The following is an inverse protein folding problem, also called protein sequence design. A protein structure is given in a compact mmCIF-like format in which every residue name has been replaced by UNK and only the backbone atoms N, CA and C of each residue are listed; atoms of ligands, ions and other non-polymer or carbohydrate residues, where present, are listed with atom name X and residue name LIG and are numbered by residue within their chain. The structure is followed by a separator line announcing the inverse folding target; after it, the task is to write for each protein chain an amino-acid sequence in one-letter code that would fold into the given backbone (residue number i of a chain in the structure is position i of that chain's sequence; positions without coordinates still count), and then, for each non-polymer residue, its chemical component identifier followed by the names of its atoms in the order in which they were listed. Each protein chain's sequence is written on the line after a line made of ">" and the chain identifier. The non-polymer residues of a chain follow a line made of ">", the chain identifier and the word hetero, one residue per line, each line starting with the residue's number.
data_IF_981911701914
#
_entry.id   IF_981911701914
#
_cell.length_a   1.000
_cell.length_b   1.000
_cell.length_c   1.000
_cell.angle_alpha   90.00
_cell.angle_beta   90.00
_cell.angle_gamma   90.00
#
_symmetry.space_group_name_H-M   'P 1'
#
loop_
_entity.id
_entity.type
_entity.pdbx_description
1 polymer ?
#
# COMPACT_ATOMS: atom_id res chain seq x y z
N UNK A 1 -28.95 5.78 -22.27
CA UNK A 1 -27.71 5.70 -21.64
C UNK A 1 -28.03 6.46 -20.14
N UNK A 2 -27.79 5.56 -18.76
CA UNK A 2 -27.99 5.90 -17.64
C UNK A 2 -26.88 6.12 -16.60
N UNK A 3 -26.16 6.89 -16.31
CA UNK A 3 -24.99 7.05 -15.22
C UNK A 3 -25.43 6.23 -13.85
N UNK A 4 -24.65 5.14 -13.80
CA UNK A 4 -24.88 4.08 -12.54
C UNK A 4 -24.62 4.87 -11.25
N UNK A 5 -25.57 4.50 -10.42
CA UNK A 5 -25.79 4.57 -8.99
C UNK A 5 -24.29 4.09 -8.27
N UNK A 6 -23.48 4.67 -8.03
CA UNK A 6 -22.24 4.16 -7.47
C UNK A 6 -22.67 3.88 -5.76
N UNK A 7 -22.16 3.06 -5.11
CA UNK A 7 -21.64 2.14 -3.76
C UNK A 7 -20.79 2.33 -3.25
N UNK A 8 -20.77 3.05 -2.11
CA UNK A 8 -18.74 2.58 -1.49
C UNK A 8 -19.26 2.70 0.06
N UNK A 9 -18.07 2.82 0.75
CA UNK A 9 -17.76 2.64 1.81
C UNK A 9 -16.46 3.94 2.26
N UNK A 10 -16.50 4.24 3.69
CA UNK A 10 -15.48 5.08 4.59
C UNK A 10 -14.75 3.72 5.02
N UNK A 11 -13.52 3.80 4.38
CA UNK A 11 -12.81 2.58 4.97
C UNK A 11 -12.06 2.54 6.45
N UNK A 12 -11.12 4.82 6.06
CA UNK A 12 -10.41 4.62 7.32
C UNK A 12 -9.83 6.21 6.96
N UNK A 13 -9.61 6.64 8.21
CA UNK A 13 -9.13 8.37 8.01
C UNK A 13 -10.36 9.13 8.39
N UNK A 14 -9.95 10.18 8.26
CA UNK A 14 -11.30 11.35 8.58
C UNK A 14 -11.31 13.17 7.53
N UNK A 15 -12.43 12.93 7.68
CA UNK A 15 -12.37 14.02 6.57
C UNK A 15 -11.77 15.71 6.54
N UNK A 16 -10.43 16.03 7.36
CA UNK A 16 -9.36 16.41 7.54
C UNK A 16 -8.45 16.35 6.56
N UNK A 17 -8.13 15.28 6.30
CA UNK A 17 -6.94 14.40 5.70
C UNK A 17 -7.63 14.75 4.16
N UNK A 18 -6.66 14.45 3.24
CA UNK A 18 -6.29 14.68 1.69
C UNK A 18 -7.55 13.35 1.44
N UNK A 19 -8.86 13.12 0.36
CA UNK A 19 -9.22 12.41 -0.40
C UNK A 19 -8.40 11.32 -1.23
N UNK A 20 -9.01 10.25 -0.35
CA UNK A 20 -7.99 9.14 -1.16
C UNK A 20 -9.97 8.06 -1.88
N UNK A 21 -9.55 7.79 -3.05
CA UNK A 21 -11.24 7.65 -3.71
C UNK A 21 -10.08 5.58 -4.55
N UNK A 22 -10.83 5.02 -3.75
CA UNK A 22 -10.02 3.47 -4.18
C UNK A 22 -10.96 2.48 -4.67
N UNK A 23 -10.74 2.18 -5.63
CA UNK A 23 -11.62 1.38 -7.18
C UNK A 23 -11.44 -0.03 -7.44
N UNK A 24 -12.68 -1.40 -7.15
CA UNK A 24 -12.48 -2.19 -6.88
C UNK A 24 -11.71 -3.53 -8.13
N UNK A 25 -11.67 -4.27 -8.28
CA UNK A 25 -11.60 -5.70 -9.08
C UNK A 25 -12.71 -5.83 -9.33
N UNK A 26 -13.24 -6.68 -10.65
CA UNK A 26 -14.48 -7.31 -11.18
C UNK A 26 -14.62 -8.57 -10.51
N UNK A 27 -15.45 -9.06 -9.37
CA UNK A 27 -15.74 -10.11 -8.53
C UNK A 27 -15.54 -9.62 -7.46
N UNK A 28 -15.07 -8.18 -6.68
CA UNK A 28 -14.47 -7.49 -5.51
C UNK A 28 -15.19 -6.85 -4.56
N UNK A 29 -15.78 -6.95 -3.30
CA UNK A 29 -15.83 -5.62 -2.88
C UNK A 29 -14.94 -4.63 -2.54
N UNK A 30 -15.27 -3.06 -1.90
CA UNK A 30 -14.35 -1.97 -1.57
C UNK A 30 -13.66 -2.59 -0.10
N UNK A 31 -14.32 -2.94 0.90
CA UNK A 31 -14.07 -3.90 2.04
C UNK A 31 -13.07 -5.18 1.41
N UNK A 32 -13.40 -5.76 1.03
CA UNK A 32 -12.64 -7.27 0.68
C UNK A 32 -11.08 -7.05 -0.09
N UNK A 33 -10.96 -6.19 -0.85
CA UNK A 33 -10.12 -6.07 -1.17
C UNK A 33 -8.95 -4.65 -0.84
N UNK A 34 -9.67 -3.65 -0.37
CA UNK A 34 -8.78 -2.70 0.11
C UNK A 34 -8.39 -2.49 1.69
N UNK A 35 -9.04 -3.01 2.51
CA UNK A 35 -8.95 -3.12 4.06
C UNK A 35 -7.86 -3.28 4.38
N UNK A 36 -6.80 -3.78 3.92
CA UNK A 36 -5.45 -4.11 4.01
C UNK A 36 -4.44 -2.35 3.96
N UNK A 37 -5.02 -2.16 2.36
CA UNK A 37 -4.14 -0.91 2.57
C UNK A 37 -4.92 0.00 3.19
N UNK A 38 -6.16 0.40 3.44
CA UNK A 38 -6.51 1.41 4.33
C UNK A 38 -6.78 1.30 5.40
N UNK A 39 -6.47 0.45 5.90
CA UNK A 39 -5.86 0.08 7.33
C UNK A 39 -4.70 1.22 7.64
N UNK A 40 -3.24 0.98 6.61
CA UNK A 40 -2.15 1.61 6.54
C UNK A 40 -1.90 3.16 6.66
N UNK A 41 -3.28 3.72 5.53
CA UNK A 41 -3.08 4.74 4.86
C UNK A 41 -4.70 5.84 5.82
N UNK A 42 -4.86 5.58 6.56
CA UNK A 42 -5.68 6.30 7.48
C UNK A 42 -5.11 6.85 8.52
N UNK A 43 -4.11 7.43 8.75
CA UNK A 43 -3.07 8.34 9.28
C UNK A 43 -2.78 9.39 8.31
N UNK A 44 -2.63 9.61 7.02
CA UNK A 44 -2.45 10.33 5.41
C UNK A 44 -3.56 10.37 5.11
N UNK A 45 -4.03 9.80 4.68
CA UNK A 45 -6.35 9.97 3.89
C UNK A 45 -6.73 9.86 4.73
N UNK A 46 -8.21 10.33 4.10
CA UNK A 46 -9.77 10.27 4.22
C UNK A 46 -9.69 9.14 2.66
N UNK A 47 -9.88 7.92 3.35
CA UNK A 47 -10.44 6.87 2.70
C UNK A 47 -11.24 6.26 2.39
N UNK A 48 -11.91 6.62 1.11
CA UNK A 48 -13.03 5.88 0.73
C UNK A 48 -12.72 5.13 -0.41
N UNK A 49 -13.87 3.74 -0.26
CA UNK A 49 -13.94 2.86 -1.59
C UNK A 49 -15.08 2.92 -2.19
N UNK A 50 -15.37 2.48 -3.10
CA UNK A 50 -16.51 2.28 -4.36
C UNK A 50 -16.89 0.68 -4.59
N UNK A 51 -18.24 0.29 -4.98
CA UNK A 51 -18.53 -1.00 -5.15
C UNK A 51 -19.49 -1.03 -6.97
N UNK A 52 -18.87 -1.87 -7.41
CA UNK A 52 -19.25 -1.85 -8.99
C UNK A 52 -20.62 -2.31 -8.35
N UNK A 53 -21.75 -1.42 -9.55
CA UNK A 53 -22.88 -2.43 -9.53
C UNK A 53 -23.33 -3.74 -9.55
N UNK A 54 -23.98 -4.37 -8.72
CA UNK A 54 -24.30 -5.65 -8.21
C UNK A 54 -23.50 -6.34 -7.44
N UNK A 55 -22.37 -5.67 -7.26
CA UNK A 55 -21.46 -5.71 -6.09
C UNK A 55 -21.84 -5.41 -5.14
N UNK A 56 -21.91 -6.57 -3.94
CA UNK A 56 -22.55 -6.39 -2.36
C UNK A 56 -24.05 -5.45 -3.23
N UNK A 57 -24.27 -4.32 -2.32
CA UNK A 57 -25.64 -3.76 -2.41
C UNK A 57 -25.89 -2.77 -2.96
N UNK A 58 -25.07 -2.64 -4.16
CA UNK A 58 -24.84 -1.81 -5.63
C UNK A 58 -26.04 -1.99 -6.53
N UNK A 59 -27.62 -0.83 -6.88
CA UNK A 59 -28.80 -1.44 -7.99
C UNK A 59 -27.87 -1.97 -8.86
N UNK A 60 -28.37 -2.90 -9.92
CA UNK A 60 -28.46 -2.48 -11.22
C UNK A 60 -29.78 -2.97 -11.60
N UNK A 61 -29.30 -1.42 -12.78
CA UNK A 61 -30.51 -0.83 -13.13
C UNK A 61 -30.68 -1.29 -14.76
N UNK A 62 -29.65 -0.05 -15.48
CA UNK A 62 -29.32 -0.14 -17.37
C UNK A 62 -27.93 -0.82 -17.44
N UNK A 63 -27.87 -1.36 -18.90
CA UNK A 63 -26.44 -1.41 -19.42
C UNK A 63 -25.65 0.31 -19.31
N UNK A 64 -24.11 -0.11 -18.92
CA UNK A 64 -23.32 1.20 -18.87
C UNK A 64 -22.15 1.56 -19.54
N UNK A 65 -21.62 1.98 -20.26
CA UNK A 65 -20.45 2.38 -20.68
C UNK A 65 -19.37 2.54 -19.21
N UNK A 66 -18.02 2.36 -19.65
CA UNK A 66 -16.95 2.64 -19.05
C UNK A 66 -16.78 4.15 -18.55
N UNK A 67 -17.53 4.87 -19.53
CA UNK A 67 -17.67 6.44 -18.89
C UNK A 67 -18.43 6.78 -18.18
N UNK A 68 -19.58 6.47 -18.29
CA UNK A 68 -20.95 6.35 -17.76
C UNK A 68 -20.41 5.78 -16.03
N UNK A 69 -19.83 5.14 -16.49
CA UNK A 69 -19.32 4.12 -14.86
C UNK A 69 -18.41 5.29 -13.94
N UNK A 70 -17.54 5.84 -14.64
CA UNK A 70 -16.79 6.74 -14.26
C UNK A 70 -17.11 7.86 -14.02
N UNK A 71 -18.26 8.40 -14.56
CA UNK A 71 -19.17 9.52 -14.11
C UNK A 71 -19.72 9.46 -13.02
N UNK A 72 -20.38 8.23 -12.57
CA UNK A 72 -20.94 7.53 -11.20
C UNK A 72 -19.69 7.41 -10.17
N UNK A 73 -18.79 7.22 -10.49
CA UNK A 73 -17.93 6.86 -9.74
C UNK A 73 -16.98 8.54 -8.92
N UNK A 74 -16.85 9.44 -10.50
CA UNK A 74 -17.01 11.18 -9.70
C UNK A 74 -17.86 11.68 -9.24
N UNK A 75 -19.44 10.85 -9.37
CA UNK A 75 -20.68 11.73 -8.14
C UNK A 75 -20.31 11.05 -7.04
N UNK A 76 -19.78 9.85 -7.35
CA UNK A 76 -19.66 9.41 -5.62
C UNK A 76 -18.64 10.49 -4.60
N UNK A 77 -17.52 10.41 -5.47
CA UNK A 77 -16.36 11.45 -4.39
C UNK A 77 -16.87 12.60 -4.13
N UNK A 78 -18.00 13.12 -5.32
CA UNK A 78 -17.92 14.63 -5.53
C UNK A 78 -18.81 14.91 -4.38
N UNK A 79 -19.81 13.57 -3.37
CA UNK A 79 -21.10 13.48 -2.07
C UNK A 79 -19.76 13.38 -0.95
N UNK A 80 -18.52 12.86 -1.32
CA UNK A 80 -17.98 12.41 -0.53
C UNK A 80 -17.43 13.66 0.58
N UNK A 81 -16.51 14.81 -0.63
CA UNK A 81 -16.28 15.94 -0.94
C UNK A 81 -17.07 17.05 -0.58
N UNK A 82 -18.37 17.24 -0.93
CA UNK A 82 -19.39 17.74 -0.33
C UNK A 82 -19.49 17.44 1.42
N UNK A 83 -19.48 16.43 1.96
CA UNK A 83 -20.28 16.11 2.88
C UNK A 83 -18.96 16.69 4.04
N UNK A 84 -17.72 16.53 3.13
CA UNK A 84 -16.47 17.28 3.98
C UNK A 84 -16.36 19.11 4.21
N UNK A 85 -17.08 19.42 3.15
CA UNK A 85 -16.99 20.82 3.31
C UNK A 85 -16.14 21.71 2.39
N UNK A 86 -15.45 20.37 1.03
CA UNK A 86 -14.83 20.94 0.11
C UNK A 86 -15.10 21.44 -0.86
N UNK A 87 -14.38 23.02 -1.29
CA UNK A 87 -14.84 23.80 -2.23
C UNK A 87 -14.58 23.74 -3.64
N UNK A 88 -13.34 22.54 -3.70
CA UNK A 88 -13.45 22.41 -5.08
C UNK A 88 -13.41 20.68 -5.01
N UNK A 89 -13.65 19.90 -6.12
CA UNK A 89 -13.43 18.53 -5.92
C UNK A 89 -11.89 18.24 -6.41
N UNK A 90 -11.01 17.44 -5.35
CA UNK A 90 -10.34 17.32 -5.54
C UNK A 90 -9.63 15.48 -5.05
N UNK A 91 -8.71 14.70 -5.90
CA UNK A 91 -8.59 13.07 -5.01
C UNK A 91 -7.31 12.72 -5.45
N UNK A 92 -6.88 11.66 -4.59
CA UNK A 92 -6.16 10.80 -5.35
C UNK A 92 -6.86 9.57 -5.48
N UNK A 93 -6.49 9.34 -6.69
CA UNK A 93 -6.92 7.81 -7.07
C UNK A 93 -6.26 6.23 -7.34
N UNK A 94 -6.74 5.23 -6.27
CA UNK A 94 -5.58 4.21 -6.70
C UNK A 94 -7.36 3.10 -7.11
N UNK A 95 -7.02 2.44 -8.29
CA UNK A 95 -7.51 1.42 -8.84
C UNK A 95 -7.52 -0.20 -9.00
N UNK A 96 -7.98 -1.28 -9.11
CA UNK A 96 -7.52 -2.69 -9.20
C UNK A 96 -7.84 -2.91 -10.70
N UNK A 97 -7.60 -3.78 -11.67
CA UNK A 97 -8.27 -4.54 -12.36
C UNK A 97 -9.34 -2.99 -13.08
N UNK A 98 -10.36 -3.57 -13.38
CA UNK A 98 -11.52 -2.36 -13.90
C UNK A 98 -11.47 -1.47 -12.93
N UNK A 99 -11.13 -1.29 -11.85
CA UNK A 99 -10.92 0.30 -11.17
C UNK A 99 -9.80 0.99 -11.33
N UNK A 100 -8.91 0.16 -12.01
CA UNK A 100 -7.58 0.55 -12.93
C UNK A 100 -8.36 1.35 -14.33
N UNK A 101 -8.62 0.61 -14.64
CA UNK A 101 -9.61 1.15 -16.11
C UNK A 101 -10.30 2.81 -16.02
N UNK A 102 -11.27 2.06 -14.85
CA UNK A 102 -12.09 3.63 -14.28
C UNK A 102 -11.38 4.51 -14.25
N UNK A 103 -9.85 4.57 -13.48
CA UNK A 103 -8.82 5.38 -13.00
C UNK A 103 -8.70 6.21 -14.17
N UNK A 104 -8.52 5.17 -15.62
CA UNK A 104 -7.94 5.92 -16.85
C UNK A 104 -8.74 7.14 -17.07
N UNK A 105 -10.09 5.83 -17.54
CA UNK A 105 -11.59 7.38 -17.97
C UNK A 105 -11.88 8.49 -17.19
N UNK A 106 -11.27 8.58 -16.05
CA UNK A 106 -11.29 9.58 -15.03
C UNK A 106 -10.52 10.30 -15.22
N UNK A 107 -8.93 10.04 -15.20
CA UNK A 107 -8.42 11.05 -15.73
C UNK A 107 -8.26 11.80 -17.45
N UNK A 108 -9.23 11.27 -18.01
CA UNK A 108 -9.26 11.49 -19.04
C UNK A 108 -10.94 12.46 -19.72
N UNK A 109 -11.70 12.19 -18.53
CA UNK A 109 -12.90 12.86 -18.38
C UNK A 109 -12.94 14.01 -17.22
N UNK A 110 -12.21 14.70 -16.79
CA UNK A 110 -12.25 15.11 -15.26
C UNK A 110 -10.63 15.37 -14.81
N UNK A 111 -9.94 15.88 -15.91
CA UNK A 111 -8.24 16.00 -15.40
C UNK A 111 -7.97 16.77 -14.10
N UNK A 112 -9.13 17.37 -13.75
CA UNK A 112 -8.47 18.47 -12.77
C UNK A 112 -9.35 18.06 -10.92
N UNK A 113 -10.12 16.75 -11.39
CA UNK A 113 -10.77 16.35 -10.23
C UNK A 113 -9.37 15.10 -9.63
N UNK A 114 -8.89 13.87 -10.81
CA UNK A 114 -7.92 13.56 -9.96
C UNK A 114 -6.38 14.02 -9.69
N UNK A 115 -5.98 14.00 -8.92
CA UNK A 115 -4.42 14.50 -8.40
C UNK A 115 -3.01 13.89 -9.18
N UNK A 116 -3.16 12.98 -8.85
CA UNK A 116 -2.92 11.55 -9.09
C UNK A 116 -3.32 10.28 -9.24
N UNK A 117 -2.83 9.06 -9.84
CA UNK A 117 -3.18 7.74 -10.15
C UNK A 117 -2.46 6.65 -9.46
N UNK A 118 -2.54 5.70 -8.88
CA UNK A 118 -2.35 4.10 -8.71
C UNK A 118 -3.06 3.13 -9.45
N UNK A 119 -2.53 2.74 -10.83
CA UNK A 119 -2.89 1.92 -11.24
C UNK A 119 -2.54 0.40 -11.17
N UNK A 120 -3.54 -0.39 -10.55
CA UNK A 120 -2.59 -1.54 -10.22
C UNK A 120 -3.55 -2.96 -11.33
N UNK A 121 -2.98 -3.78 -11.94
CA UNK A 121 -2.83 -4.77 -12.29
C UNK A 121 -4.44 -4.43 -13.33
N UNK A 122 -3.96 -3.54 -14.19
CA UNK A 122 -4.66 -2.76 -15.25
C UNK A 122 -4.26 -3.20 -16.37
N UNK A 123 -5.19 -2.17 -17.54
CA UNK A 123 -5.04 -2.06 -18.95
C UNK A 123 -5.58 -0.89 -19.55
N UNK A 124 -5.26 0.09 -20.78
CA UNK A 124 -6.18 1.03 -21.35
C UNK A 124 -6.63 -0.09 -22.37
N UNK A 125 -6.66 -1.02 -22.23
CA UNK A 125 -7.73 -2.22 -22.79
C UNK A 125 -7.79 -3.37 -22.11
N UNK A 126 -8.63 -4.38 -22.32
CA UNK A 126 -8.06 -5.06 -20.83
C UNK A 126 -9.04 -6.62 -21.60
N UNK A 127 -8.51 -7.54 -22.54
CA UNK A 127 -9.05 -8.59 -22.62
C UNK A 127 -9.26 -8.20 -24.71
N UNK A 128 -9.74 -9.27 -25.07
CA UNK A 128 -10.83 -9.38 -26.29
C UNK A 128 -12.46 -8.70 -25.66
N UNK A 129 -12.81 -8.31 -26.39
CA UNK A 129 -14.12 -8.29 -26.63
C UNK A 129 -15.49 -9.21 -26.90
N UNK A 130 -14.75 -10.34 -27.30
CA UNK A 130 -15.43 -11.84 -27.57
C UNK A 130 -15.47 -12.30 -26.06
N UNK A 131 -14.35 -12.44 -25.78
CA UNK A 131 -13.51 -12.92 -24.19
C UNK A 131 -14.89 -11.95 -23.20
N UNK A 132 -14.96 -11.32 -23.49
CA UNK A 132 -16.08 -10.47 -22.08
C UNK A 132 -17.57 -10.70 -23.13
N UNK A 133 -17.84 -10.40 -23.89
CA UNK A 133 -19.00 -11.19 -23.84
C UNK A 133 -19.55 -12.84 -23.89
N UNK A 134 -18.37 -13.65 -23.98
CA UNK A 134 -18.66 -14.99 -23.48
C UNK A 134 -18.91 -15.17 -21.82
N UNK A 135 -18.10 -14.32 -21.30
CA UNK A 135 -18.30 -13.90 -19.40
C UNK A 135 -19.37 -13.90 -19.44
N UNK A 136 -19.81 -12.76 -20.01
CA UNK A 136 -21.61 -11.76 -19.57
C UNK A 136 -21.92 -12.80 -20.18
N UNK A 137 -22.53 -13.81 -21.04
CA UNK A 137 -23.47 -14.67 -21.64
C UNK A 137 -23.14 -15.62 -20.25
N UNK A 138 -22.15 -16.22 -19.84
CA UNK A 138 -22.02 -17.65 -19.09
C UNK A 138 -22.86 -16.92 -17.22
N UNK A 139 -22.12 -16.08 -17.15
CA UNK A 139 -22.97 -15.80 -15.98
C UNK A 139 -24.39 -15.33 -15.69
N UNK A 140 -24.64 -14.61 -17.08
CA UNK A 140 -26.26 -14.49 -17.00
C UNK A 140 -26.87 -16.00 -16.62
N UNK A 141 -26.61 -16.80 -17.42
CA UNK A 141 -27.23 -18.68 -17.74
C UNK A 141 -26.75 -19.35 -16.66
N UNK A 142 -25.64 -18.69 -15.63
CA UNK A 142 -25.37 -20.04 -15.15
C UNK A 142 -24.97 -19.20 -13.30
N UNK A 143 -24.94 -17.95 -13.27
CA UNK A 143 -24.67 -17.13 -12.09
C UNK A 143 -22.96 -17.46 -12.28
N UNK A 144 -22.71 -16.04 -10.89
CA UNK A 144 -21.28 -15.99 -10.81
C UNK A 144 -20.46 -17.14 -10.28
N UNK A 145 -21.29 -17.92 -9.49
CA UNK A 145 -20.78 -19.31 -8.64
C UNK A 145 -19.76 -19.83 -9.98
N UNK A 146 -19.99 -19.75 -11.32
CA UNK A 146 -19.00 -20.77 -12.29
C UNK A 146 -17.58 -20.19 -12.18
N UNK A 147 -17.56 -19.07 -12.17
CA UNK A 147 -16.74 -18.47 -11.87
C UNK A 147 -15.51 -18.52 -10.98
N UNK A 148 -15.82 -19.07 -9.89
CA UNK A 148 -15.33 -18.98 -8.72
C UNK A 148 -13.07 -19.68 -8.93
N UNK A 149 -13.32 -20.91 -9.66
CA UNK A 149 -12.53 -21.67 -9.67
C UNK A 149 -11.53 -21.21 -10.34
N UNK A 150 -11.67 -20.68 -11.22
CA UNK A 150 -11.00 -19.92 -13.01
C UNK A 150 -10.63 -18.65 -12.14
N UNK A 151 -11.39 -18.04 -11.43
CA UNK A 151 -11.08 -16.90 -10.72
C UNK A 151 -10.12 -17.06 -9.57
N UNK A 152 -9.53 -18.39 -9.23
CA UNK A 152 -9.05 -18.46 -7.34
C UNK A 152 -7.47 -18.59 -8.48
N UNK A 153 -7.68 -19.17 -9.63
CA UNK A 153 -6.30 -19.95 -10.12
C UNK A 153 -5.31 -18.37 -10.86
N UNK A 154 -6.39 -17.04 -11.29
CA UNK A 154 -6.00 -16.20 -12.04
C UNK A 154 -5.63 -14.88 -11.00
N UNK A 155 -6.26 -14.97 -9.83
CA UNK A 155 -6.44 -14.03 -9.21
C UNK A 155 -5.33 -13.52 -8.20
N UNK A 156 -4.37 -15.06 -7.24
CA UNK A 156 -3.47 -14.95 -6.66
C UNK A 156 -2.38 -15.75 -6.84
N UNK A 157 -0.86 -14.77 -6.26
CA UNK A 157 -0.09 -15.57 -6.39
C UNK A 157 0.24 -17.24 -6.03
N UNK A 158 1.23 -17.72 -6.54
CA UNK A 158 1.48 -18.85 -5.54
C UNK A 158 1.49 -18.71 -4.27
N UNK A 159 0.75 -19.94 -3.80
CA UNK A 159 1.04 -20.00 -2.19
C UNK A 159 0.14 -18.82 -1.09
N UNK A 160 -0.38 -18.01 -2.09
CA UNK A 160 -1.45 -17.02 -1.00
C UNK A 160 -2.65 -17.48 -0.15
N UNK A 161 -3.08 -18.53 -1.13
CA UNK A 161 -4.53 -18.96 -0.26
C UNK A 161 -3.78 -19.86 0.72
N UNK A 162 -2.88 -20.30 0.74
CA UNK A 162 -1.91 -21.27 2.11
C UNK A 162 -1.95 -20.18 3.04
N UNK A 163 -1.12 -19.00 2.62
CA UNK A 163 -0.69 -17.93 3.30
C UNK A 163 -1.72 -17.48 4.24
N UNK A 164 -2.76 -16.43 3.14
CA UNK A 164 -3.49 -16.08 3.53
C UNK A 164 -5.35 -16.38 3.56
N UNK A 165 -5.86 -17.86 3.92
CA UNK A 165 -7.20 -18.24 3.26
C UNK A 165 -8.07 -17.63 3.97
N UNK A 166 -8.14 -16.97 4.70
CA UNK A 166 -9.19 -15.77 5.03
C UNK A 166 -9.76 -15.03 4.32
N UNK A 167 -8.33 -14.11 3.92
CA UNK A 167 -8.44 -13.26 2.90
C UNK A 167 -9.13 -13.48 1.53
N UNK A 168 -8.73 -14.19 1.15
CA UNK A 168 -8.90 -15.41 -0.23
C UNK A 168 -10.39 -15.90 -0.34
N UNK A 169 -10.41 -16.60 0.76
CA UNK A 169 -12.19 -16.52 1.00
C UNK A 169 -13.35 -15.87 1.01
N UNK A 170 -12.70 -14.54 1.55
CA UNK A 170 -13.46 -13.15 1.56
C UNK A 170 -13.86 -12.88 0.13
N UNK A 171 -12.56 -12.43 -0.64
CA UNK A 171 -12.80 -12.43 -1.69
C UNK A 171 -13.62 -12.70 -2.87
N UNK A 172 -13.46 -14.42 -2.87
CA UNK A 172 -14.05 -15.64 -3.62
C UNK A 172 -15.69 -15.78 -3.37
N UNK A 173 -15.88 -15.66 -2.28
CA UNK A 173 -17.69 -15.50 -1.59
C UNK A 173 -18.21 -14.23 -1.78
N UNK A 174 -17.63 -12.99 -2.37
CA UNK A 174 -17.95 -11.38 -3.29
C UNK A 174 -18.19 -11.93 -4.10
N UNK A 175 -17.43 -12.35 -5.00
CA UNK A 175 -17.60 -13.40 -6.53
C UNK A 175 -18.53 -14.21 -6.45
N UNK A 176 -19.04 -15.06 -5.52
CA UNK A 176 -19.93 -15.87 -5.46
C UNK A 176 -21.25 -15.20 -5.49
N UNK A 177 -21.33 -14.40 -4.46
CA UNK A 177 -22.73 -13.74 -4.08
C UNK A 177 -23.29 -12.26 -5.16
N UNK A 178 -21.77 -11.74 -5.58
CA UNK A 178 -22.27 -11.08 -7.11
C UNK A 178 -23.65 -11.29 -7.68
N UNK A 179 -24.22 -10.06 -8.16
CA UNK A 179 -25.39 -10.48 -8.80
C UNK A 179 -25.00 -10.35 -10.37
N UNK A 180 -25.99 -11.26 -11.12
CA UNK A 180 -25.07 -11.91 -12.73
C UNK A 180 -25.12 -10.75 -13.42
N UNK A 181 -26.41 -10.15 -13.84
CA UNK A 181 -26.38 -9.47 -14.77
C UNK A 181 -25.76 -8.09 -14.36
N UNK A 182 -25.50 -7.39 -13.41
CA UNK A 182 -24.49 -6.52 -12.72
C UNK A 182 -22.84 -6.83 -13.49
N UNK A 183 -22.79 -8.30 -12.67
CA UNK A 183 -21.33 -8.56 -13.35
C UNK A 183 -21.00 -8.40 -14.54
N UNK A 184 -22.45 -9.01 -15.44
CA UNK A 184 -22.19 -9.08 -17.00
C UNK A 184 -22.19 -8.03 -17.26
N UNK A 185 -23.22 -6.77 -16.96
CA UNK A 185 -22.99 -5.61 -17.15
C UNK A 185 -21.36 -4.69 -17.01
N UNK A 186 -20.89 -4.82 -16.41
CA UNK A 186 -19.08 -4.45 -16.11
C UNK A 186 -18.44 -5.49 -17.15
N UNK A 187 -18.73 -6.46 -17.42
CA UNK A 187 -18.08 -7.20 -18.94
C UNK A 187 -18.54 -6.77 -19.88
N UNK A 188 -19.49 -6.21 -20.18
CA UNK A 188 -20.16 -5.63 -21.90
C UNK A 188 -19.05 -3.74 -21.49
N UNK A 189 -19.25 -3.20 -20.40
CA UNK A 189 -18.66 -2.05 -20.71
C UNK A 189 -16.77 -2.61 -20.80
N UNK A 190 -16.00 -3.52 -19.97
CA UNK A 190 -14.73 -4.11 -20.41
C UNK A 190 -14.66 -4.14 -21.88
N UNK A 191 -15.59 -4.51 -22.98
CA UNK A 191 -15.22 -5.45 -24.00
C UNK A 191 -15.44 -4.21 -25.07
N UNK A 192 -16.07 -2.91 -24.49
CA UNK A 192 -15.71 -1.85 -25.30
C UNK A 192 -15.10 -0.81 -24.79
N UNK A 193 -13.99 -0.87 -24.06
CA UNK A 193 -13.33 -0.24 -23.49
C UNK A 193 -12.07 -0.22 -24.00
N UNK A 194 -11.35 0.93 -24.63
CA UNK A 194 -10.12 0.73 -25.43
C UNK A 194 -9.70 2.20 -25.11
N UNK A 195 -8.51 2.90 -24.60
CA UNK A 195 -8.28 3.87 -24.38
C UNK A 195 -6.65 4.27 -24.68
N UNK A 196 -6.23 3.30 -25.01
CA UNK A 196 -4.67 3.29 -25.82
C UNK A 196 -4.42 4.36 -26.52
N UNK A 197 -5.22 5.01 -27.56
CA UNK A 197 -4.60 5.81 -28.43
C UNK A 197 -4.86 7.11 -27.38
N UNK A 198 -5.54 7.74 -26.41
CA UNK A 198 -5.95 8.65 -25.65
C UNK A 198 -4.87 8.76 -24.62
N UNK A 199 -3.85 7.70 -24.06
CA UNK A 199 -3.38 7.80 -23.45
C UNK A 199 -2.29 9.05 -23.04
N UNK A 200 -1.54 9.45 -24.25
CA UNK A 200 -0.93 10.51 -23.91
C UNK A 200 -1.83 12.10 -23.62
N UNK A 201 -3.10 12.06 -23.68
CA UNK A 201 -3.64 13.02 -23.09
C UNK A 201 -3.70 13.40 -21.58
N UNK A 202 -3.34 12.13 -20.63
CA UNK A 202 -3.39 12.11 -19.12
C UNK A 202 -2.19 12.89 -18.84
N UNK A 203 -2.62 14.00 -17.79
CA UNK A 203 -1.17 14.57 -17.55
C UNK A 203 -1.37 14.62 -16.34
N UNK A 204 -1.74 13.81 -15.24
CA UNK A 204 -1.55 13.59 -13.89
C UNK A 204 -0.89 12.59 -13.73
N UNK A 205 -0.15 12.85 -12.78
CA UNK A 205 0.87 11.54 -12.23
C UNK A 205 0.53 9.94 -12.38
N UNK A 206 0.90 9.15 -13.07
CA UNK A 206 0.59 7.61 -12.91
C UNK A 206 1.85 7.25 -12.35
N UNK A 207 1.15 5.82 -11.70
CA UNK A 207 2.12 5.31 -11.19
C UNK A 207 1.56 3.24 -11.61
N UNK A 208 2.11 2.88 -12.46
CA UNK A 208 1.32 1.71 -12.73
C UNK A 208 1.67 0.79 -11.93
N UNK A 209 1.17 -0.21 -11.39
CA UNK A 209 1.85 -1.77 -10.17
C UNK A 209 1.06 -2.67 -11.43
N UNK A 210 2.28 -3.10 -11.64
CA UNK A 210 2.07 -4.89 -11.86
C UNK A 210 2.74 -5.83 -11.20
N UNK A 211 1.37 -7.53 -11.12
CA UNK A 211 2.34 -8.52 -10.49
C UNK A 211 2.71 -9.25 -11.54
N UNK A 212 3.70 -9.73 -11.00
CA UNK A 212 4.42 -10.57 -11.76
C UNK A 212 4.04 -12.11 -12.42
N UNK A 213 2.73 -12.31 -12.03
CA UNK A 213 2.12 -13.18 -12.03
C UNK A 213 0.97 -13.39 -12.22
N UNK A 214 0.25 -12.05 -12.84
CA UNK A 214 -0.42 -11.57 -13.24
C UNK A 214 -1.04 -11.93 -14.55
N UNK A 215 -1.92 -12.83 -15.39
CA UNK A 215 -2.02 -13.73 -16.22
C UNK A 215 -3.33 -12.81 -17.16
N UNK A 216 -4.22 -12.13 -15.83
CA UNK A 216 -5.28 -11.77 -16.34
C UNK A 216 -5.14 -9.97 -17.06
N UNK A 217 -4.24 -9.61 -16.52
CA UNK A 217 -3.41 -8.27 -17.04
C UNK A 217 -1.71 -8.30 -16.79
N UNK A 218 -1.41 -8.98 -17.81
CA UNK A 218 0.42 -9.40 -17.74
C UNK A 218 1.19 -7.54 -17.37
N UNK A 219 2.36 -8.15 -17.19
CA UNK A 219 2.80 -6.51 -16.77
C UNK A 219 3.38 -5.88 -17.99
N UNK A 220 3.12 -6.38 -19.18
CA UNK A 220 3.14 -5.46 -20.43
C UNK A 220 2.08 -4.36 -20.31
N UNK A 221 1.07 -4.72 -20.06
CA UNK A 221 -0.09 -3.60 -19.93
C UNK A 221 -0.20 -2.33 -19.18
N UNK A 222 0.55 -2.68 -18.35
CA UNK A 222 0.76 -1.72 -17.40
C UNK A 222 2.38 -0.71 -17.58
N UNK A 223 3.30 -1.74 -18.44
CA UNK A 223 4.32 -0.97 -19.42
C UNK A 223 3.32 -0.21 -20.29
N UNK A 224 2.52 -0.06 -21.16
CA UNK A 224 2.22 0.25 -22.01
C UNK A 224 1.22 1.74 -21.42
N UNK A 225 0.58 1.69 -20.23
CA UNK A 225 -0.05 2.67 -19.45
C UNK A 225 1.05 3.84 -19.30
N UNK A 226 2.15 3.26 -18.57
CA UNK A 226 2.95 4.07 -17.74
C UNK A 226 4.44 4.87 -19.31
N UNK A 227 4.09 4.09 -20.17
CA UNK A 227 4.62 4.73 -21.42
C UNK A 227 3.79 5.35 -21.99
N UNK A 228 2.47 5.33 -22.12
CA UNK A 228 1.49 6.10 -22.95
C UNK A 228 1.06 7.23 -22.03
N UNK A 229 0.94 7.86 -20.94
CA UNK A 229 1.03 8.45 -20.33
C UNK A 229 1.95 9.81 -19.93
N UNK A 230 1.68 11.14 -19.77
CA UNK A 230 2.63 12.24 -19.77
C UNK A 230 3.95 11.96 -18.30
N UNK A 231 3.38 11.28 -17.75
CA UNK A 231 4.01 11.46 -16.27
C UNK A 231 3.60 9.98 -15.59
N UNK A 232 4.13 8.96 -16.20
CA UNK A 232 3.85 7.42 -15.92
C UNK A 232 5.31 6.88 -15.38
N UNK A 233 5.10 5.87 -14.37
CA UNK A 233 6.07 4.84 -13.74
C UNK A 233 5.50 3.73 -13.78
N UNK A 234 6.82 2.87 -13.36
CA UNK A 234 6.29 1.42 -13.25
C UNK A 234 6.68 0.76 -12.28
N UNK A 235 6.17 -0.26 -11.80
CA UNK A 235 6.47 -0.99 -10.98
C UNK A 235 6.29 -2.18 -11.08
N UNK A 236 7.20 -3.51 -10.86
CA UNK A 236 6.62 -4.49 -10.63
C UNK A 236 6.54 -5.54 -9.54
N UNK A 237 5.84 -6.26 -9.42
CA UNK A 237 6.18 -7.04 -7.66
C UNK A 237 5.94 -8.46 -8.21
N UNK A 238 7.35 -8.84 -7.35
CA UNK A 238 7.43 -10.31 -7.89
C UNK A 238 6.82 -11.02 -7.48
N UNK A 239 6.24 -11.35 -6.28
CA UNK A 239 4.96 -12.00 -5.58
C UNK A 239 3.61 -11.84 -5.62
N UNK A 240 3.03 -10.99 -6.61
CA UNK A 240 1.90 -10.87 -6.70
C UNK A 240 1.01 -10.98 -8.11
N UNK A 241 0.31 -11.44 -8.11
CA UNK A 241 -0.50 -12.13 -9.29
C UNK A 241 -1.51 -10.84 -9.53
N UNK A 242 -2.93 -10.70 -9.29
CA UNK A 242 -3.76 -9.43 -9.73
C UNK A 242 -4.59 -8.98 -8.61
N UNK A 243 -4.44 -9.06 -7.74
CA UNK A 243 -5.28 -8.62 -6.21
C UNK A 243 -4.38 -8.01 -5.90
N UNK A 244 -3.05 -7.22 -6.41
CA UNK A 244 -2.26 -6.67 -5.50
C UNK A 244 -2.45 -5.39 -4.15
N UNK A 245 -3.79 -4.81 -3.55
CA UNK A 245 -4.12 -4.70 -3.07
C UNK A 245 -3.97 -5.57 -1.62
N UNK A 246 -4.68 -6.56 -1.90
CA UNK A 246 -4.34 -8.11 -1.31
C UNK A 246 -3.70 -8.46 -0.33
N UNK A 247 -3.14 -8.98 -2.05
CA UNK A 247 -1.31 -9.57 -1.77
C UNK A 247 -0.46 -8.71 -1.08
N UNK A 248 -0.22 -7.54 -1.45
CA UNK A 248 0.79 -6.73 -1.27
C UNK A 248 -0.03 -5.23 -0.24
N UNK A 249 -0.40 -5.32 0.83
CA UNK A 249 -1.17 -3.99 1.04
C UNK A 249 0.17 -3.45 1.75
N UNK A 250 1.30 -3.25 2.37
CA UNK A 250 2.15 -2.43 2.47
C UNK A 250 2.89 -1.78 1.12
N UNK A 251 3.26 -2.49 -0.04
CA UNK A 251 4.17 -2.10 -1.03
C UNK A 251 3.03 -1.13 -1.90
N UNK A 252 1.53 -1.54 -1.28
CA UNK A 252 0.75 -0.68 -2.21
C UNK A 252 0.51 0.57 -1.61
N UNK A 253 0.57 0.41 -0.21
CA UNK A 253 0.22 1.71 0.57
C UNK A 253 1.65 2.59 0.66
N UNK A 254 2.55 1.62 0.41
CA UNK A 254 3.88 2.72 0.30
C UNK A 254 3.80 3.51 -1.24
N UNK A 255 3.48 2.89 -2.05
CA UNK A 255 3.50 3.64 -3.73
C UNK A 255 2.64 4.15 -3.72
N UNK A 256 0.85 4.38 -3.10
CA UNK A 256 0.25 5.55 -2.91
C UNK A 256 0.86 6.73 -2.21
N UNK A 257 1.62 6.40 -0.41
CA UNK A 257 1.64 7.70 -0.71
C UNK A 257 2.67 8.20 -1.50
N UNK A 258 3.79 7.50 -2.14
CA UNK A 258 4.83 7.98 -3.21
C UNK A 258 4.49 9.01 -3.77
N UNK A 259 3.28 8.84 -5.13
CA UNK A 259 2.39 9.54 -5.75
C UNK A 259 2.01 10.44 -5.13
N UNK A 260 0.78 10.61 -4.16
CA UNK A 260 -0.29 11.21 -3.78
C UNK A 260 0.44 12.55 -3.09
N UNK A 261 1.03 12.21 -2.11
CA UNK A 261 1.95 13.02 -1.53
C UNK A 261 2.93 14.04 -2.15
N UNK A 262 3.16 13.63 -3.34
CA UNK A 262 4.04 14.39 -4.75
C UNK A 262 3.45 15.47 -5.01
N UNK A 263 1.98 15.60 -4.89
CA UNK A 263 1.26 15.89 -5.76
C UNK A 263 0.56 17.25 -5.37
N UNK A 264 0.52 17.60 -3.87
CA UNK A 264 0.12 18.38 -2.82
C UNK A 264 0.81 19.51 -2.42
N UNK A 265 2.13 20.06 -3.36
CA UNK A 265 2.81 20.64 -2.64
C UNK A 265 3.68 21.66 -3.91
N UNK A 266 2.79 21.87 -4.70
CA UNK A 266 3.32 23.13 -5.85
C UNK A 266 2.92 24.55 -5.09
N UNK A 267 2.48 24.15 -4.05
CA UNK A 267 2.39 25.96 -3.41
C UNK A 267 3.34 25.68 -1.81
N UNK A 268 3.60 24.51 -1.51
CA UNK A 268 4.68 24.51 -0.48
C UNK A 268 6.45 24.40 -0.88
N UNK A 269 6.16 24.31 -2.18
CA UNK A 269 7.96 24.33 -2.56
C UNK A 269 8.54 25.59 -2.38
N UNK A 270 8.56 26.50 -2.08
CA UNK A 270 9.09 27.73 -1.60
C UNK A 270 9.96 28.01 -0.38
N UNK A 271 9.76 26.79 0.63
CA UNK A 271 10.31 26.71 1.93
C UNK A 271 11.02 25.57 2.22
N UNK A 272 10.74 24.66 1.26
CA UNK A 272 11.48 23.49 0.93
C UNK A 272 12.69 22.75 0.32
N UNK A 273 13.08 24.12 -0.85
CA UNK A 273 13.96 23.96 -1.90
C UNK A 273 15.41 24.03 -1.31
N UNK A 274 15.97 24.35 0.09
CA UNK A 274 17.46 24.05 0.37
C UNK A 274 17.56 22.74 1.57
N UNK A 275 16.18 21.93 1.20
CA UNK A 275 16.72 20.75 1.99
C UNK A 275 16.82 19.26 0.81
N UNK A 276 16.55 19.74 -0.54
CA UNK A 276 16.73 18.33 -1.82
C UNK A 276 17.75 18.86 -2.64
N UNK A 277 19.19 18.90 -1.69
CA UNK A 277 20.62 19.02 -2.39
C UNK A 277 20.96 17.72 -2.07
N UNK A 278 20.41 16.58 -1.55
CA UNK A 278 21.14 15.66 -1.76
C UNK A 278 20.32 14.01 -1.61
N UNK A 279 20.63 13.52 -3.11
CA UNK A 279 20.47 12.34 -3.29
C UNK A 279 20.82 11.13 -2.40
N UNK A 280 20.41 10.05 -3.00
CA UNK A 280 20.77 8.57 -2.13
C UNK A 280 22.04 8.54 -1.11
N UNK A 281 22.99 9.22 -1.80
CA UNK A 281 24.14 9.93 -0.99
C UNK A 281 23.82 10.45 0.42
N UNK A 282 22.74 11.32 0.57
CA UNK A 282 22.42 12.37 1.25
C UNK A 282 21.42 11.46 2.19
N UNK A 283 20.48 10.50 1.99
CA UNK A 283 19.60 9.78 2.95
C UNK A 283 20.99 8.73 3.91
N UNK A 284 21.38 8.25 3.04
CA UNK A 284 22.65 7.72 3.48
C UNK A 284 23.79 7.84 5.01
N UNK A 285 24.11 9.36 4.52
CA UNK A 285 24.91 10.03 6.07
C UNK A 285 23.89 10.80 6.77
N UNK A 286 22.84 10.88 6.63
CA UNK A 286 21.81 11.37 7.53
C UNK A 286 21.85 10.05 8.25
N UNK A 287 21.21 9.07 8.17
CA UNK A 287 21.10 7.70 8.61
C UNK A 287 22.26 7.06 9.54
N UNK A 288 24.11 7.47 8.49
CA UNK A 288 24.77 6.87 9.40
C UNK A 288 25.45 8.21 10.91
N UNK A 289 24.93 8.63 10.49
CA UNK A 289 24.77 10.18 11.46
C UNK A 289 24.15 9.28 12.77
N UNK A 290 22.69 9.16 12.25
CA UNK A 290 21.78 9.01 13.44
C UNK A 290 22.27 7.14 13.86
N UNK A 291 22.83 6.72 13.29
CA UNK A 291 23.18 5.19 13.32
C UNK A 291 23.93 5.57 14.35
N UNK A 292 25.21 6.51 13.98
CA UNK A 292 26.26 6.71 15.07
C UNK A 292 26.17 7.15 16.29
N UNK A 293 25.05 8.12 16.54
CA UNK A 293 24.92 8.65 17.42
C UNK A 293 24.04 8.03 18.83
N UNK A 294 23.19 6.84 18.08
CA UNK A 294 22.21 5.71 18.87
C UNK A 294 23.16 4.68 19.07
N UNK A 295 24.05 3.97 18.49
CA UNK A 295 24.75 2.81 18.25
C UNK A 295 26.67 2.84 19.10
N UNK A 296 27.34 4.32 18.82
CA UNK A 296 28.33 4.59 18.91
C UNK A 296 29.19 4.35 17.81
N UNK A 297 30.02 5.32 17.89
CA UNK A 297 31.02 5.17 16.33
C UNK A 297 31.84 3.70 16.46
N UNK A 298 32.32 3.48 17.55
CA UNK A 298 32.97 2.09 17.53
C UNK A 298 32.39 0.63 17.03
N UNK A 299 31.23 0.49 17.67
CA UNK A 299 30.50 -0.12 16.81
C UNK A 299 29.79 0.33 15.15
N UNK A 300 29.96 1.38 14.98
CA UNK A 300 28.72 0.90 13.53
C UNK A 300 30.47 1.51 12.88
N UNK A 301 31.70 1.58 13.05
CA UNK A 301 32.96 1.31 11.95
C UNK A 301 33.47 -0.28 12.47
N UNK A 302 32.89 -1.42 13.30
CA UNK A 302 33.29 -2.41 13.27
C UNK A 302 32.24 -3.32 12.18
N UNK A 303 30.98 -2.68 12.58
CA UNK A 303 29.54 -3.48 11.37
C UNK A 303 30.23 -2.85 10.12
N UNK A 304 30.63 -1.56 9.81
CA UNK A 304 31.08 -1.41 8.38
C UNK A 304 32.11 -1.68 7.50
N UNK A 305 33.08 -1.93 8.41
CA UNK A 305 34.28 -3.26 8.30
C UNK A 305 34.49 -4.25 7.88
N UNK A 306 32.84 -5.08 8.67
CA UNK A 306 32.85 -6.30 8.52
C UNK A 306 31.64 -6.59 7.31
N UNK A 307 31.37 -5.63 6.13
CA UNK A 307 31.09 -5.29 5.58
C UNK A 307 31.40 -5.95 4.33
N UNK A 308 30.91 -7.17 3.32
CA UNK A 308 31.90 -7.93 2.13
C UNK A 308 30.21 -7.44 0.90
N UNK A 309 30.93 -7.69 -0.25
CA UNK A 309 29.73 -7.73 -1.22
C UNK A 309 29.05 -7.54 -1.05
N UNK A 310 28.35 -9.61 -0.87
CA UNK A 310 27.16 -9.70 0.14
C UNK A 310 26.34 -9.04 0.65
N UNK A 311 27.17 -8.91 1.98
CA UNK A 311 26.28 -7.88 2.88
C UNK A 311 26.68 -6.53 2.96
N UNK A 312 27.20 -5.68 2.00
CA UNK A 312 26.94 -4.46 1.92
C UNK A 312 25.49 -3.87 1.54
N UNK A 313 25.18 -4.48 0.43
CA UNK A 313 23.37 -3.83 0.42
C UNK A 313 22.73 -3.59 1.59
N UNK A 314 22.38 -4.87 2.12
CA UNK A 314 22.01 -5.24 3.65
C UNK A 314 21.66 -3.81 4.45
N UNK A 315 23.50 -3.49 4.69
CA UNK A 315 23.95 -2.27 4.91
C UNK A 315 23.33 -1.18 5.16
N UNK A 316 23.13 -0.86 3.47
CA UNK A 316 23.06 -0.04 3.44
C UNK A 316 21.55 0.38 3.52
N UNK A 317 20.72 -0.54 2.80
CA UNK A 317 19.01 -0.31 3.21
C UNK A 317 18.78 -0.21 4.51
N UNK A 318 19.75 -0.81 5.69
CA UNK A 318 19.05 -0.59 6.98
C UNK A 318 19.64 0.74 7.36
N UNK A 319 20.70 0.86 6.71
CA UNK A 319 21.32 2.75 7.45
C UNK A 319 20.52 3.83 6.79
N UNK A 320 19.59 3.63 5.33
CA UNK A 320 19.21 4.50 5.12
C UNK A 320 17.52 4.21 5.68
N UNK A 321 16.90 3.50 5.47
CA UNK A 321 15.52 3.10 6.52
C UNK A 321 15.61 2.44 7.29
N UNK A 322 16.19 2.05 8.33
CA UNK A 322 16.05 1.92 9.70
C UNK A 322 16.71 3.59 10.35
N UNK A 323 17.59 4.18 10.09
CA UNK A 323 18.53 5.06 10.79
C UNK A 323 18.05 6.12 9.95
N UNK A 324 18.07 6.58 8.84
CA UNK A 324 17.39 7.68 8.23
C UNK A 324 15.95 7.70 8.33
N UNK A 325 15.15 7.25 7.90
CA UNK A 325 13.47 7.28 7.88
C UNK A 325 12.87 7.13 8.85
N UNK A 326 13.26 6.26 10.05
CA UNK A 326 12.76 5.84 11.31
C UNK A 326 13.12 6.70 12.03
N UNK A 327 14.59 6.25 12.91
CA UNK A 327 15.21 6.57 13.77
C UNK A 327 15.48 8.11 13.87
N UNK A 328 15.74 8.59 12.56
CA UNK A 328 15.60 10.51 12.67
C UNK A 328 14.85 10.89 12.35
N UNK A 329 12.99 10.69 12.62
CA UNK A 329 11.78 11.20 12.69
C UNK A 329 11.99 11.80 14.02
N UNK A 330 11.18 13.03 13.88
CA UNK A 330 10.58 14.00 15.12
C UNK A 330 9.48 13.51 16.13
N UNK A 331 8.57 12.58 15.37
CA UNK A 331 7.74 11.95 16.22
C UNK A 331 7.53 11.45 17.89
N UNK A 332 8.73 10.45 18.10
CA UNK A 332 9.22 10.31 19.42
C UNK A 332 11.41 10.39 19.35
N UNK A 333 11.30 10.35 21.01
CA UNK A 333 12.51 10.94 21.19
C UNK A 333 13.17 9.63 21.04
N UNK A 334 14.78 9.94 21.39
CA UNK A 334 15.91 8.61 21.30
C UNK A 334 15.66 7.44 22.18
N UNK A 335 15.01 8.08 24.07
CA UNK A 335 14.87 6.85 24.92
C UNK A 335 13.50 6.18 24.47
N UNK A 336 12.86 6.91 24.27
CA UNK A 336 11.20 6.61 23.84
C UNK A 336 11.36 5.06 22.41
N UNK A 337 12.25 5.28 21.37
CA UNK A 337 12.55 4.43 20.84
C UNK A 337 13.48 3.55 21.25
N UNK A 338 14.18 3.87 21.74
CA UNK A 338 15.07 2.89 22.45
C UNK A 338 14.37 1.83 23.60
N UNK A 339 13.18 2.38 24.75
CA UNK A 339 12.41 1.59 25.15
C UNK A 339 11.21 0.71 24.20
N UNK A 340 10.72 0.90 23.07
CA UNK A 340 10.30 -0.01 22.16
C UNK A 340 10.86 -0.82 21.65
N UNK A 341 12.28 -0.49 21.38
CA UNK A 341 12.88 -1.44 20.43
C UNK A 341 13.70 -2.60 21.48
N UNK A 342 13.80 -2.24 22.71
CA UNK A 342 14.31 -3.31 23.79
C UNK A 342 13.09 -4.53 23.46
N UNK A 343 11.74 -3.51 24.32
CA UNK A 343 10.53 -4.16 23.67
C UNK A 343 10.36 -5.60 23.22
N UNK A 344 10.46 -5.16 21.97
CA UNK A 344 10.46 -5.96 20.74
C UNK A 344 11.25 -6.43 20.49
N UNK A 345 12.79 -6.52 20.72
CA UNK A 345 13.91 -6.85 20.73
C UNK A 345 13.86 -8.74 21.78
N UNK A 346 13.16 -8.50 22.70
CA UNK A 346 13.17 -9.03 24.20
C UNK A 346 11.84 -10.15 23.27
N UNK A 347 10.57 -9.75 22.83
CA UNK A 347 9.73 -10.46 22.57
C UNK A 347 9.85 -11.24 21.33
N UNK A 348 10.43 -10.83 20.55
CA UNK A 348 11.03 -11.31 19.09
C UNK A 348 11.97 -12.48 19.85
N UNK A 349 12.59 -12.81 20.81
CA UNK A 349 13.74 -13.43 20.72
C UNK A 349 15.24 -13.30 20.20
N UNK A 350 15.46 -11.93 19.86
CA UNK A 350 16.42 -11.51 19.05
C UNK A 350 17.79 -11.05 20.27
N UNK A 351 18.56 -12.17 20.99
CA UNK A 351 19.14 -11.84 21.95
C UNK A 351 20.72 -11.00 21.56
N UNK A 352 20.79 -11.26 20.58
CA UNK A 352 21.96 -10.58 20.12
C UNK A 352 22.10 -8.74 19.53
N UNK A 353 20.92 -8.54 19.45
CA UNK A 353 20.73 -7.61 18.84
C UNK A 353 20.05 -6.91 20.02
N UNK A 354 19.34 -6.97 21.01
CA UNK A 354 19.24 -6.81 22.29
C UNK A 354 19.80 -6.44 23.21
N UNK A 355 21.51 -7.64 23.42
CA UNK A 355 22.22 -6.66 24.24
C UNK A 355 23.09 -5.82 23.43
N UNK A 356 22.96 -5.93 22.08
CA UNK A 356 23.62 -4.49 21.49
C UNK A 356 22.46 -3.21 21.59
N UNK A 357 21.62 -2.84 22.28
CA UNK A 357 20.17 -2.16 22.25
C UNK A 357 20.42 -1.91 23.41
N UNK A 358 20.74 -3.02 24.62
CA UNK A 358 21.15 -2.28 25.87
C UNK A 358 22.08 -1.16 26.34
N UNK A 359 23.11 -1.36 25.42
CA UNK A 359 24.38 -0.68 25.39
C UNK A 359 23.59 0.80 24.98
N UNK A 360 23.21 0.59 23.81
CA UNK A 360 22.56 1.68 22.63
C UNK A 360 21.92 2.68 23.50
N UNK A 361 20.54 2.06 24.78
CA UNK A 361 19.69 2.43 25.54
C UNK A 361 20.14 3.17 26.32
N UNK A 362 21.18 2.89 26.97
CA UNK A 362 22.24 3.82 28.46
C UNK A 362 22.72 5.17 27.75
N UNK A 363 23.19 5.04 26.38
CA UNK A 363 23.85 5.85 25.69
C UNK A 363 22.26 6.91 25.06
N UNK A 364 21.93 6.80 24.90
CA UNK A 364 19.90 7.23 24.80
C UNK A 364 19.99 7.48 25.91
N UNK A 365 19.94 7.71 27.14
CA UNK A 365 20.14 8.49 28.42
C UNK A 365 18.67 7.35 29.45
N UNK A 366 18.60 6.02 28.89
CA UNK A 366 17.79 5.28 29.94
C UNK A 366 18.71 5.06 31.28
N UNK A 367 17.99 4.70 31.98
CA UNK A 367 18.91 4.21 33.17
C UNK A 367 19.09 2.41 33.26
N UNK A 368 19.93 1.66 34.15
CA UNK A 368 20.10 0.84 33.91
C UNK A 368 18.36 -0.22 34.66
N UNK A 369 18.00 0.70 35.66
CA UNK A 369 16.66 0.70 35.90
C UNK A 369 15.36 0.46 35.21
N UNK A 370 15.23 1.50 34.31
CA UNK A 370 14.24 1.69 33.38
C UNK A 370 14.21 0.40 32.56
N UNK A 371 15.76 -0.03 31.81
CA UNK A 371 15.89 -0.62 31.04
C UNK A 371 15.48 -2.09 31.82
N UNK A 372 15.45 -2.39 32.97
CA UNK A 372 15.26 -3.63 33.62
C UNK A 372 13.37 -3.31 33.96
N UNK A 373 12.95 -2.62 33.94
CA UNK A 373 11.56 -1.78 33.72
C UNK A 373 10.51 -2.33 32.52
N UNK A 374 11.66 -2.19 31.53
CA UNK A 374 11.03 -2.06 29.96
C UNK A 374 11.10 -3.64 29.80
N UNK A 375 11.84 -4.19 30.57
CA UNK A 375 12.03 -5.87 30.26
C UNK A 375 11.02 -6.86 30.63
N UNK A 376 10.80 -5.86 32.22
CA UNK A 376 9.84 -6.47 33.23
C UNK A 376 8.19 -6.63 32.86
N UNK A 377 8.01 -5.18 32.16
CA UNK A 377 6.82 -4.34 31.40
C UNK A 377 6.85 -5.78 30.72
N UNK A 378 7.55 -6.02 29.20
CA UNK A 378 7.11 -6.88 28.41
C UNK A 378 7.00 -8.46 28.67
N UNK A 379 7.50 -8.57 29.79
CA UNK A 379 6.84 -10.15 30.07
C UNK A 379 5.27 -10.51 30.89
N UNK A 380 4.49 -9.16 30.68
CA UNK A 380 3.28 -8.95 30.96
C UNK A 380 2.68 -9.75 29.93
N UNK A 381 3.46 -9.20 28.63
CA UNK A 381 2.41 -9.59 27.15
C UNK A 381 3.44 -10.47 26.30
N UNK A 382 4.63 -11.07 26.66
CA UNK A 382 5.38 -11.76 26.15
C UNK A 382 5.29 -13.37 26.84
N UNK A 383 5.42 -13.24 28.14
CA UNK A 383 5.80 -14.21 28.85
C UNK A 383 6.89 -14.57 29.44
N UNK A 384 6.83 -15.14 30.72
CA UNK A 384 7.95 -14.69 32.24
C UNK A 384 9.28 -15.61 31.32
N UNK A 385 9.10 -16.82 30.41
CA UNK A 385 10.15 -17.18 30.22
C UNK A 385 10.95 -16.24 28.92
N UNK A 386 10.15 -15.87 28.51
CA UNK A 386 10.85 -14.40 27.75
C UNK A 386 11.90 -13.53 28.28
N UNK A 387 10.67 -13.23 29.39
CA UNK A 387 11.53 -12.06 30.35
C UNK A 387 12.58 -12.37 30.76
N UNK A 388 12.89 -13.50 31.57
CA UNK A 388 13.53 -14.44 31.76
C UNK A 388 15.15 -14.14 31.18
N UNK A 389 15.00 -14.64 29.89
CA UNK A 389 16.24 -14.54 28.80
C UNK A 389 16.61 -12.84 28.55
N UNK A 390 15.84 -11.93 28.55
CA UNK A 390 15.66 -10.70 28.02
C UNK A 390 16.84 -10.30 29.31
N UNK A 391 16.31 -10.38 30.70
CA UNK A 391 17.22 -9.75 31.81
C UNK A 391 18.72 -10.54 32.20
N UNK A 392 18.72 -11.93 31.64
CA UNK A 392 19.54 -12.38 31.55
C UNK A 392 21.11 -11.89 30.86
N UNK A 393 20.38 -11.76 29.28
CA UNK A 393 21.40 -10.54 28.58
C UNK A 393 21.86 -9.52 29.22
N UNK A 394 20.50 -8.47 29.55
CA UNK A 394 20.92 -7.28 30.34
C UNK A 394 21.83 -7.76 31.43
N UNK A 395 21.61 -8.46 32.18
CA UNK A 395 22.77 -8.58 33.14
C UNK A 395 24.07 -8.83 33.04
N UNK A 396 24.35 -9.74 31.68
CA UNK A 396 25.24 -10.03 31.03
C UNK A 396 26.17 -8.44 30.44
N UNK A 397 25.11 -7.91 30.00
CA UNK A 397 25.59 -6.24 29.20
C UNK A 397 26.62 -5.72 30.23
N UNK A 398 25.44 -6.16 31.39
CA UNK A 398 26.07 -4.35 32.73
C UNK A 398 27.20 -4.93 33.29
N UNK A 399 27.20 -6.57 33.70
CA UNK A 399 28.85 -6.97 34.02
C UNK A 399 29.84 -6.78 32.98
N UNK A 400 29.78 -6.57 31.34
CA UNK A 400 30.83 -6.66 30.66
C UNK A 400 31.33 -4.67 30.93
N UNK A 401 30.00 -4.46 30.85
CA UNK A 401 30.67 -2.72 30.88
C UNK A 401 31.14 -2.36 32.67
N UNK A 402 30.64 -3.11 33.57
CA UNK A 402 31.01 -2.81 34.78
C UNK A 402 32.86 -3.27 34.65
N UNK A 403 33.16 -3.99 33.82
CA UNK A 403 34.61 -4.95 33.68
C UNK A 403 35.58 -4.10 32.62
N UNK A 404 34.51 -3.34 31.60
CA UNK A 404 35.20 -2.11 31.06
C UNK A 404 35.73 -0.74 31.41
N UNK A 405 34.96 -0.28 32.70
CA UNK A 405 35.15 0.82 33.52
C UNK A 405 36.36 0.70 34.21
#
# INVERSE_FOLDING_TARGET
>A
MTVPRITGEELAGHGALPLLVLGPSLGTSASTLWSGVAKELGGDFHVIAWNLPGHVDGPVRAPFTMAELAEGVLAFAAGAAEARGDEVLRFAYAGDSVGGAVGLQLMLDAPDAVTSAVLLCTGAKIGEPEMWHDRAATVRTSGTPVMVTASAQRWFAPGFLEREPSVGAALLHVLQSADAEGYAQVCEALAAFDVRDRLGEITAPVLAIAGAHDVATPPANLEEIAGGVQDGRLVVLDDVAHLAPAEAPAEVSSAIRSVAVGSGSAEATETLQDADGDGADGAYARGMEVRRAVLGDAHVDRATAKADELTRPFQELITRYAWGDVWGRDGLDRRSRSMITLALLAALGHENELAMHVRAALRNGLSREEIAEVLLHTGVYAGVPVTNTALAVMQRVFADLDAEA
#
